data_IF_075263965817
#
_entry.id   IF_075263965817
#
_cell.length_a   1.000
_cell.length_b   1.000
_cell.length_c   1.000
_cell.angle_alpha   90.00
_cell.angle_beta   90.00
_cell.angle_gamma   90.00
#
_symmetry.space_group_name_H-M   'P 1'
#
loop_
_entity.id
_entity.type
_entity.pdbx_description
1 polymer ?
#
# COMPACT_ATOMS: atom_id res chain seq x y z
N UNK A 1 46.69 45.88 -12.30
CA UNK A 1 46.18 45.89 -13.07
C UNK A 1 44.95 44.61 -13.05
N UNK A 2 44.26 45.22 -12.85
CA UNK A 2 42.93 43.90 -13.04
C UNK A 2 42.91 42.38 -12.39
N UNK A 3 41.83 42.61 -11.56
CA UNK A 3 40.23 42.41 -11.23
C UNK A 3 39.95 41.25 -12.07
N UNK A 4 39.27 39.88 -11.41
CA UNK A 4 37.96 39.23 -11.85
C UNK A 4 38.22 38.23 -10.74
N UNK A 5 37.39 38.16 -9.88
CA UNK A 5 35.72 37.86 -9.28
C UNK A 5 35.25 36.62 -10.67
N UNK A 6 34.58 35.86 -9.16
CA UNK A 6 33.38 35.62 -9.40
C UNK A 6 33.63 34.28 -8.34
N UNK A 7 33.14 33.73 -7.28
CA UNK A 7 31.35 34.00 -6.66
C UNK A 7 30.57 33.09 -7.38
N UNK A 8 29.69 32.51 -6.29
CA UNK A 8 28.56 31.58 -6.48
C UNK A 8 28.96 30.45 -6.35
N UNK A 9 28.27 29.39 -5.20
CA UNK A 9 27.40 29.87 -4.60
C UNK A 9 27.67 28.35 -3.39
N UNK A 10 26.91 28.79 -1.93
CA UNK A 10 26.60 27.62 -1.20
C UNK A 10 25.28 27.49 -1.37
N UNK A 11 24.98 26.13 -1.18
CA UNK A 11 23.60 25.62 -1.17
C UNK A 11 24.27 24.42 -0.53
N UNK A 12 23.82 24.36 1.09
CA UNK A 12 22.85 23.83 2.04
C UNK A 12 22.77 22.64 1.86
N UNK A 13 23.25 21.74 2.60
CA UNK A 13 22.94 20.01 3.13
C UNK A 13 21.73 20.13 3.61
N UNK A 14 20.60 19.64 2.75
CA UNK A 14 19.42 19.24 3.05
C UNK A 14 19.12 18.12 2.92
N UNK A 15 19.48 16.95 3.96
CA UNK A 15 18.81 15.85 4.38
C UNK A 15 17.83 15.60 3.60
N UNK A 16 18.53 14.08 2.72
CA UNK A 16 17.66 13.15 2.56
C UNK A 16 18.28 11.94 2.98
N UNK A 17 18.05 12.08 4.32
CA UNK A 17 17.87 10.77 5.02
C UNK A 17 17.17 9.73 4.36
N UNK A 18 17.07 8.72 3.56
CA UNK A 18 17.41 7.77 2.77
C UNK A 18 15.86 7.26 3.62
N UNK A 19 14.47 7.36 3.03
CA UNK A 19 13.88 6.39 2.83
C UNK A 19 13.71 4.94 2.38
N UNK A 20 15.05 4.62 2.28
CA UNK A 20 15.39 3.13 2.00
C UNK A 20 16.05 2.41 3.11
N UNK A 21 14.96 1.77 3.42
CA UNK A 21 15.17 0.77 4.53
C UNK A 21 14.40 0.10 4.21
N UNK A 22 15.52 -1.26 4.20
CA UNK A 22 15.48 -2.70 3.87
C UNK A 22 14.68 -3.43 5.23
N UNK A 23 13.41 -4.26 4.50
CA UNK A 23 12.82 -4.95 5.40
C UNK A 23 13.55 -5.88 6.03
N UNK A 24 13.34 -5.47 7.53
CA UNK A 24 13.82 -6.72 8.29
C UNK A 24 13.31 -5.90 9.68
N UNK A 25 12.49 -6.83 10.51
CA UNK A 25 13.02 -7.01 12.12
C UNK A 25 11.69 -6.33 13.10
N UNK A 26 10.41 -7.05 12.55
CA UNK A 26 9.32 -7.02 13.36
C UNK A 26 8.53 -8.79 13.81
N UNK A 27 8.87 -9.30 14.97
CA UNK A 27 8.63 -10.67 14.55
C UNK A 27 7.41 -10.84 15.42
N UNK A 28 6.44 -10.21 15.45
CA UNK A 28 5.00 -9.96 16.60
C UNK A 28 3.91 -9.06 15.88
N UNK A 29 4.18 -8.30 15.34
CA UNK A 29 2.84 -7.74 14.51
C UNK A 29 2.92 -8.08 13.03
N UNK A 30 2.01 -8.41 12.87
CA UNK A 30 1.22 -9.28 11.65
C UNK A 30 1.04 -8.00 10.83
N UNK A 31 2.47 -7.39 9.78
CA UNK A 31 2.17 -6.32 9.04
C UNK A 31 1.25 -6.40 8.23
N UNK A 32 -0.24 -5.83 8.19
CA UNK A 32 -1.10 -6.11 6.83
C UNK A 32 -1.13 -5.03 6.36
N UNK A 33 -0.24 -4.03 5.82
CA UNK A 33 -0.04 -3.06 4.64
C UNK A 33 0.62 -3.13 3.42
N UNK A 34 0.01 -2.62 2.63
CA UNK A 34 1.32 -2.74 1.29
C UNK A 34 0.97 -0.94 0.82
N UNK A 35 1.94 -0.61 0.89
CA UNK A 35 2.33 0.67 -0.02
C UNK A 35 1.92 0.64 -1.35
N UNK A 36 0.60 1.61 -1.75
CA UNK A 36 0.79 1.78 -3.32
C UNK A 36 1.39 3.13 -4.38
N UNK A 37 1.41 4.40 -3.25
CA UNK A 37 1.89 4.86 -3.88
C UNK A 37 2.78 6.05 -3.23
N UNK A 38 3.89 6.57 -3.71
CA UNK A 38 4.40 7.83 -2.66
C UNK A 38 4.35 8.80 -4.02
N UNK A 39 4.10 9.86 -3.65
CA UNK A 39 4.39 11.13 -4.31
C UNK A 39 4.99 12.15 -3.57
N UNK A 40 6.12 12.43 -3.78
CA UNK A 40 6.93 13.70 -2.92
C UNK A 40 6.62 14.96 -3.91
N UNK A 41 6.50 16.18 -3.48
CA UNK A 41 6.41 17.82 -4.24
C UNK A 41 6.52 18.61 -3.11
N UNK A 42 6.70 19.93 -3.99
CA UNK A 42 7.51 20.96 -3.43
C UNK A 42 6.17 21.55 -2.09
N UNK A 43 4.74 20.83 -2.62
CA UNK A 43 3.84 21.64 -1.19
C UNK A 43 3.63 20.73 -0.49
N UNK A 44 3.16 19.37 -1.09
CA UNK A 44 2.40 18.54 -0.25
C UNK A 44 2.90 16.73 -0.69
N UNK A 45 3.22 15.81 0.02
CA UNK A 45 3.83 14.42 0.31
C UNK A 45 2.79 13.77 0.24
N UNK A 46 2.19 12.69 -0.63
CA UNK A 46 1.11 12.03 -0.48
C UNK A 46 1.37 10.68 -0.68
N UNK A 47 1.22 9.66 0.52
CA UNK A 47 1.48 8.43 0.77
C UNK A 47 0.13 7.58 0.33
N UNK A 48 -0.09 6.59 -0.35
CA UNK A 48 -1.47 6.11 -0.51
C UNK A 48 -0.85 4.75 0.21
N UNK A 49 -1.87 3.98 1.16
CA UNK A 49 -1.60 2.47 1.34
C UNK A 49 -2.78 1.60 1.76
N UNK A 50 -2.38 0.63 1.01
CA UNK A 50 -3.60 -0.45 0.94
C UNK A 50 -3.72 -1.21 2.29
N UNK A 51 -5.17 -1.72 2.86
CA UNK A 51 -4.96 -2.57 4.36
C UNK A 51 -6.37 -3.56 3.78
N UNK A 52 -6.22 -5.12 4.14
CA UNK A 52 -7.01 -5.99 4.06
C UNK A 52 -8.33 -5.23 4.51
N UNK A 53 -9.47 -5.89 3.73
CA UNK A 53 -10.57 -5.34 4.12
C UNK A 53 -11.43 -5.81 5.02
N UNK A 54 -10.81 -7.00 6.07
CA UNK A 54 -11.53 -7.28 6.90
C UNK A 54 -11.12 -7.12 8.34
N UNK A 55 -9.85 -5.47 8.12
CA UNK A 55 -9.27 -5.52 9.24
C UNK A 55 -10.59 -4.35 10.31
N UNK A 56 -10.95 -4.14 10.92
CA UNK A 56 -11.36 -3.23 11.94
C UNK A 56 -10.69 -1.86 12.22
N UNK A 57 -10.98 -0.71 12.09
CA UNK A 57 -10.80 0.51 12.55
C UNK A 57 -9.99 0.70 13.14
N UNK A 58 -9.61 -0.35 14.30
CA UNK A 58 -8.80 0.08 15.38
C UNK A 58 -7.62 -0.72 14.99
N UNK A 59 -7.67 -1.65 14.29
CA UNK A 59 -6.17 -2.73 13.93
C UNK A 59 -5.85 -1.81 12.27
N UNK A 60 -7.10 -1.54 11.56
CA UNK A 60 -6.37 -0.43 10.32
C UNK A 60 -5.16 0.86 11.02
N UNK A 61 -5.85 1.48 12.24
CA UNK A 61 -5.10 2.64 12.90
C UNK A 61 -3.49 2.43 13.48
N UNK A 62 -3.55 0.89 14.03
CA UNK A 62 -2.57 0.53 14.29
C UNK A 62 -1.43 0.12 13.50
N UNK A 63 -2.30 -0.45 11.92
CA UNK A 63 -1.10 -0.79 10.42
C UNK A 63 -0.59 0.31 10.21
N UNK A 64 -1.60 1.56 10.42
CA UNK A 64 -1.19 2.73 9.63
C UNK A 64 0.14 3.36 10.59
N UNK A 65 -0.09 3.67 11.72
CA UNK A 65 0.66 4.10 12.62
C UNK A 65 2.22 3.21 12.62
N UNK A 66 2.19 1.91 12.64
CA UNK A 66 3.56 1.20 11.69
C UNK A 66 3.84 1.60 10.96
N UNK A 67 2.82 1.61 10.19
CA UNK A 67 3.26 2.00 8.30
C UNK A 67 4.10 3.60 8.17
N UNK A 68 3.51 4.39 8.81
CA UNK A 68 3.63 6.21 8.71
C UNK A 68 4.39 6.22 10.10
N UNK A 69 5.88 6.05 10.20
CA UNK A 69 6.51 6.31 11.36
C UNK A 69 6.36 7.93 11.57
N UNK A 70 6.52 8.50 12.89
CA UNK A 70 6.74 10.06 13.25
C UNK A 70 7.57 10.51 12.37
N UNK A 71 7.06 12.07 11.17
CA UNK A 71 7.56 12.30 10.20
C UNK A 71 9.51 12.95 10.86
N UNK A 72 10.41 12.02 11.22
CA UNK A 72 12.09 12.50 11.66
C UNK A 72 11.47 13.54 12.58
N UNK A 73 13.13 14.08 12.65
CA UNK A 73 13.10 15.19 13.85
C UNK A 73 14.58 16.33 12.85
N UNK A 74 14.25 17.66 12.71
CA UNK A 74 12.95 17.89 12.61
C UNK A 74 11.65 17.89 11.84
N UNK A 75 10.37 17.72 12.70
CA UNK A 75 9.32 17.35 12.03
C UNK A 75 8.84 17.69 10.47
N UNK A 76 8.66 17.48 9.50
CA UNK A 76 8.93 18.26 7.88
C UNK A 76 8.10 19.56 8.08
N UNK A 77 8.92 20.39 7.85
CA UNK A 77 7.46 21.73 7.61
C UNK A 77 5.92 21.74 6.76
N UNK A 78 6.48 21.04 5.84
CA UNK A 78 5.43 20.88 4.63
C UNK A 78 4.09 19.33 4.97
N UNK A 79 2.94 19.85 4.75
CA UNK A 79 2.25 18.97 4.67
C UNK A 79 2.00 17.39 4.18
N UNK A 80 1.79 16.77 4.89
CA UNK A 80 2.14 15.12 4.16
C UNK A 80 0.15 14.80 4.18
N UNK A 81 -0.33 13.92 3.40
CA UNK A 81 -1.58 13.22 3.37
C UNK A 81 -1.07 11.96 3.04
N UNK A 82 -1.76 11.37 3.86
CA UNK A 82 -1.73 9.49 3.94
C UNK A 82 -3.34 9.34 3.36
N UNK A 83 -3.49 8.47 2.67
CA UNK A 83 -4.94 7.73 1.83
C UNK A 83 -4.66 6.24 2.47
N UNK A 84 -5.83 6.07 2.50
CA UNK A 84 -6.01 4.65 3.28
C UNK A 84 -7.23 4.08 2.11
N UNK A 85 -6.57 2.93 1.11
CA UNK A 85 -7.30 2.20 0.81
C UNK A 85 -7.84 0.92 1.07
N UNK A 86 -9.21 0.09 0.96
CA UNK A 86 -8.84 -0.92 1.19
C UNK A 86 -8.22 -1.60 -0.22
N UNK A 87 -7.53 -2.75 0.07
CA UNK A 87 -6.78 -3.58 -0.64
C UNK A 87 -7.44 -4.08 -2.16
N UNK A 88 -8.84 -4.40 -1.83
CA UNK A 88 -9.37 -4.30 -3.22
C UNK A 88 -10.20 -3.45 -3.59
N UNK A 89 -9.52 -1.93 -3.45
CA UNK A 89 -9.83 -1.12 -3.94
C UNK A 89 -8.59 -0.44 -5.34
N UNK A 90 -8.89 0.24 -6.42
CA UNK A 90 -8.05 0.69 -6.98
C UNK A 90 -7.60 2.00 -6.43
N UNK A 91 -5.98 1.99 -6.26
CA UNK A 91 -5.47 3.30 -6.14
C UNK A 91 -5.92 4.39 -6.09
N UNK A 92 -6.82 5.05 -7.36
CA UNK A 92 -7.32 6.31 -7.95
C UNK A 92 -8.74 6.34 -7.39
N UNK A 93 -8.98 5.20 -6.23
CA UNK A 93 -10.42 5.46 -5.92
C UNK A 93 -10.21 6.42 -4.81
N UNK A 94 -11.31 7.37 -4.58
CA UNK A 94 -11.73 8.17 -4.06
C UNK A 94 -11.65 7.72 -2.68
N UNK A 95 -11.10 8.33 -1.59
CA UNK A 95 -11.11 7.89 -0.55
C UNK A 95 -11.48 9.14 0.70
N UNK A 96 -11.93 8.63 1.64
CA UNK A 96 -11.91 10.11 2.91
C UNK A 96 -11.26 9.46 3.89
N UNK A 97 -11.07 8.21 4.10
CA UNK A 97 -9.57 7.53 4.94
C UNK A 97 -8.43 7.77 4.57
N UNK A 98 -8.10 9.06 5.41
CA UNK A 98 -6.79 9.84 5.32
C UNK A 98 -6.59 10.11 6.51
N UNK A 99 -5.20 10.21 7.09
CA UNK A 99 -4.11 11.11 7.79
C UNK A 99 -3.85 12.70 7.26
N UNK A 100 -4.27 13.44 7.78
CA UNK A 100 -3.28 14.47 7.35
C UNK A 100 -2.18 15.11 8.57
N UNK A 101 -1.04 15.20 7.65
CA UNK A 101 0.06 15.47 9.39
C UNK A 101 -0.09 17.12 8.72
N UNK A 102 -0.17 17.72 10.12
CA UNK A 102 0.38 19.67 10.28
C UNK A 102 1.13 19.26 10.72
N UNK A 103 2.07 20.56 10.15
CA UNK A 103 3.10 20.86 10.76
C UNK A 103 2.99 21.35 12.17
N UNK A 104 4.64 20.62 13.15
CA UNK A 104 4.00 21.30 14.85
C UNK A 104 2.94 20.42 15.89
N UNK A 105 1.94 19.75 14.87
CA UNK A 105 0.66 19.35 15.23
C UNK A 105 0.09 18.18 15.15
N UNK A 106 1.23 17.51 14.48
CA UNK A 106 0.99 15.82 14.18
C UNK A 106 -0.31 15.36 13.70
N UNK A 107 -0.40 14.23 13.08
CA UNK A 107 -1.24 13.37 12.03
C UNK A 107 -2.98 13.98 12.73
N UNK A 108 -4.02 14.08 11.76
CA UNK A 108 -5.15 13.99 12.07
C UNK A 108 -5.56 13.24 11.38
N UNK A 109 -6.01 12.08 12.00
CA UNK A 109 -6.65 10.85 11.24
C UNK A 109 -8.06 11.10 11.07
N UNK A 110 -9.14 10.58 9.87
CA UNK A 110 -10.04 10.27 9.40
C UNK A 110 -10.05 8.95 9.06
N UNK A 111 -10.97 7.85 9.43
CA UNK A 111 -11.64 6.83 9.12
C UNK A 111 -12.71 6.56 9.01
N UNK A 112 -13.57 7.15 9.20
CA UNK A 112 -15.32 7.21 9.41
C UNK A 112 -15.78 6.36 8.60
N UNK A 113 -15.23 6.83 6.60
CA UNK A 113 -16.01 5.71 5.81
C UNK A 113 -15.06 4.50 5.90
N UNK A 114 -14.48 3.91 6.95
CA UNK A 114 -14.16 2.47 6.74
C UNK A 114 -14.99 1.30 7.21
N UNK A 115 -15.30 0.50 6.33
CA UNK A 115 -16.12 -0.46 6.53
C UNK A 115 -15.43 -1.86 6.24
N UNK A 116 -15.47 -2.54 7.12
CA UNK A 116 -14.93 -4.02 7.47
C UNK A 116 -16.02 -4.86 6.82
N UNK A 117 -14.95 -5.74 5.85
CA UNK A 117 -15.41 -6.95 5.68
C UNK A 117 -15.19 -8.35 6.25
N UNK A 118 -15.88 -8.98 6.84
CA UNK A 118 -15.83 -9.64 7.83
C UNK A 118 -16.25 -11.00 7.33
N UNK A 119 -16.13 -11.22 5.48
CA UNK A 119 -16.66 -12.49 4.58
C UNK A 119 -15.92 -13.21 4.84
N UNK A 120 -14.68 -12.76 5.02
CA UNK A 120 -13.21 -13.44 4.61
C UNK A 120 -13.00 -15.00 5.54
N UNK A 121 -13.74 -14.33 6.87
CA UNK A 121 -13.70 -15.43 8.00
C UNK A 121 -14.42 -16.56 7.67
N UNK A 122 -15.11 -16.53 7.43
CA UNK A 122 -16.32 -17.64 6.80
C UNK A 122 -15.96 -18.24 5.14
N UNK A 123 -14.88 -17.72 4.82
CA UNK A 123 -14.59 -18.11 3.45
C UNK A 123 -13.55 -19.03 3.48
N UNK A 124 -13.66 -20.14 2.56
CA UNK A 124 -13.27 -21.46 2.21
C UNK A 124 -13.04 -21.40 0.52
N UNK A 125 -11.78 -21.31 0.65
CA UNK A 125 -11.78 -21.16 -0.94
C UNK A 125 -11.95 -22.55 -1.59
N UNK A 126 -12.80 -22.38 -2.95
CA UNK A 126 -13.43 -23.72 -4.13
C UNK A 126 -11.77 -24.21 -4.69
N UNK A 127 -11.94 -25.56 -4.76
CA UNK A 127 -11.15 -25.53 -5.93
C UNK A 127 -10.33 -25.23 -7.01
N UNK A 128 -11.39 -24.32 -7.50
CA UNK A 128 -11.98 -23.57 -8.75
C UNK A 128 -10.87 -22.19 -8.61
N UNK A 129 -11.25 -21.42 -7.45
CA UNK A 129 -10.67 -20.47 -6.86
C UNK A 129 -8.82 -20.31 -6.47
N UNK A 130 -8.48 -21.91 -6.06
CA UNK A 130 -7.56 -22.30 -5.37
C UNK A 130 -6.52 -22.24 -6.37
N UNK A 131 -6.72 -23.01 -7.87
CA UNK A 131 -6.15 -23.22 -9.17
C UNK A 131 -6.52 -21.91 -10.24
N UNK A 132 -7.62 -20.91 -10.02
CA UNK A 132 -7.24 -19.37 -10.39
C UNK A 132 -6.45 -18.95 -9.64
N UNK A 133 -6.58 -18.83 -8.54
CA UNK A 133 -5.28 -18.13 -7.29
C UNK A 133 -3.48 -18.67 -8.42
N UNK A 134 -3.68 -20.07 -8.04
CA UNK A 134 -2.34 -20.51 -8.80
C UNK A 134 -1.53 -20.04 -9.84
N UNK A 135 -3.14 -20.32 -11.09
CA UNK A 135 -2.22 -19.53 -12.16
C UNK A 135 -2.40 -18.30 -12.28
N UNK A 136 -2.54 -17.24 -11.50
CA UNK A 136 -1.99 -15.85 -11.40
C UNK A 136 -0.52 -15.90 -10.67
N UNK A 137 -0.28 -16.43 -9.88
CA UNK A 137 1.20 -16.72 -9.32
C UNK A 137 1.91 -17.72 -10.52
N UNK A 138 1.71 -18.57 -10.77
CA UNK A 138 2.58 -18.82 -11.89
C UNK A 138 2.58 -17.94 -13.19
N UNK A 139 1.91 -17.36 -13.19
CA UNK A 139 1.88 -16.47 -14.57
C UNK A 139 2.85 -14.82 -14.20
N UNK A 140 2.73 -15.27 -12.37
CA UNK A 140 3.75 -13.94 -12.32
C UNK A 140 4.99 -14.38 -11.96
N UNK A 141 4.89 -15.04 -12.25
CA UNK A 141 6.86 -16.30 -12.15
C UNK A 141 6.87 -15.98 -13.19
N UNK A 142 6.66 -16.88 -14.26
CA UNK A 142 6.66 -16.95 -15.21
C UNK A 142 7.14 -15.69 -16.02
N UNK A 143 6.19 -14.22 -16.07
CA UNK A 143 7.01 -13.35 -16.79
C UNK A 143 7.40 -12.04 -15.31
N UNK A 144 8.25 -12.68 -14.29
CA UNK A 144 8.65 -11.53 -13.56
C UNK A 144 8.30 -10.62 -12.89
N UNK A 145 6.80 -10.65 -13.30
CA UNK A 145 5.98 -9.48 -12.96
C UNK A 145 5.49 -9.64 -11.11
N UNK A 146 6.23 -8.34 -9.95
CA UNK A 146 5.94 -8.30 -9.42
C UNK A 146 3.92 -8.32 -8.84
N UNK A 147 3.69 -9.04 -7.21
CA UNK A 147 2.87 -8.49 -7.11
C UNK A 147 1.99 -6.85 -7.05
N UNK A 148 3.17 -6.19 -6.72
CA UNK A 148 2.68 -4.90 -6.91
C UNK A 148 1.97 -4.42 -8.65
N UNK A 149 3.50 -4.84 -9.36
CA UNK A 149 3.05 -4.68 -10.79
C UNK A 149 1.59 -5.38 -10.99
N UNK A 150 1.00 -6.37 -10.95
CA UNK A 150 0.07 -7.27 -10.61
C UNK A 150 -0.84 -6.76 -10.53
N UNK A 151 -1.18 -6.25 -9.65
CA UNK A 151 -2.60 -5.65 -8.41
C UNK A 151 -2.60 -4.13 -9.07
N UNK A 152 -1.65 -3.21 -9.53
CA UNK A 152 -2.13 -1.76 -10.27
C UNK A 152 -2.06 -1.89 -11.30
N UNK A 153 -2.18 -2.88 -12.05
CA UNK A 153 -2.88 -2.62 -13.58
C UNK A 153 -4.10 -3.57 -14.25
N UNK A 154 -4.81 -2.89 -15.42
CA UNK A 154 -5.52 -3.86 -16.04
C UNK A 154 -4.60 -4.99 -16.97
N UNK A 155 -3.80 -5.71 -16.25
CA UNK A 155 -2.49 -6.22 -17.18
C UNK A 155 -3.32 -7.32 -17.74
N UNK A 156 -2.47 -7.61 -18.99
CA UNK A 156 -3.03 -8.33 -20.24
C UNK A 156 -2.84 -9.48 -19.25
N UNK A 157 -1.56 -10.40 -18.16
CA UNK A 157 -1.76 -11.31 -18.02
C UNK A 157 -3.24 -11.36 -16.92
N UNK A 158 -4.05 -10.65 -16.41
CA UNK A 158 -5.12 -10.72 -15.68
C UNK A 158 -6.54 -10.59 -16.61
N UNK A 159 -6.25 -9.67 -17.54
CA UNK A 159 -7.01 -10.19 -18.93
C UNK A 159 -7.18 -11.46 -19.50
N UNK A 160 -6.42 -12.37 -19.48
CA UNK A 160 -5.64 -13.83 -20.40
C UNK A 160 -6.29 -14.93 -18.77
N UNK A 161 -6.33 -14.34 -17.94
CA UNK A 161 -6.92 -14.91 -16.87
C UNK A 161 -7.86 -15.41 -16.72
N UNK A 162 -8.65 -14.24 -16.95
CA UNK A 162 -10.19 -13.78 -16.68
C UNK A 162 -11.17 -14.30 -17.88
N UNK A 163 -10.12 -14.61 -18.68
CA UNK A 163 -10.61 -15.14 -20.29
C UNK A 163 -10.54 -16.62 -20.19
N UNK A 164 -9.88 -17.28 -19.40
CA UNK A 164 -9.64 -18.77 -19.33
C UNK A 164 -10.67 -19.08 -18.53
N UNK A 165 -10.88 -18.48 -17.39
CA UNK A 165 -11.71 -18.59 -16.09
C UNK A 165 -13.24 -18.36 -16.11
N UNK A 166 -13.58 -17.84 -17.53
CA UNK A 166 -14.76 -17.35 -17.99
C UNK A 166 -15.51 -16.20 -17.03
N UNK A 167 -14.53 -15.40 -16.24
CA UNK A 167 -14.73 -14.33 -15.20
C UNK A 167 -14.67 -12.94 -15.48
N UNK A 168 -15.01 -11.88 -15.20
CA UNK A 168 -14.79 -10.40 -15.26
C UNK A 168 -12.98 -10.67 -14.49
N UNK A 169 -12.53 -9.64 -14.89
CA UNK A 169 -11.18 -9.23 -14.36
C UNK A 169 -11.63 -8.68 -12.68
N UNK A 170 -12.85 -7.87 -12.52
CA UNK A 170 -13.07 -7.56 -11.19
C UNK A 170 -13.04 -9.04 -10.74
N UNK A 171 -13.72 -10.01 -10.81
CA UNK A 171 -14.03 -11.05 -10.12
C UNK A 171 -12.64 -12.11 -10.09
N UNK A 172 -11.93 -11.51 -10.86
CA UNK A 172 -10.01 -12.31 -10.80
C UNK A 172 -9.28 -11.55 -9.60
N UNK A 173 -9.38 -10.26 -9.85
CA UNK A 173 -9.22 -9.47 -8.77
C UNK A 173 -9.52 -9.79 -7.07
N UNK A 174 -11.37 -10.06 -7.29
CA UNK A 174 -11.89 -10.51 -5.83
C UNK A 174 -11.49 -11.73 -5.17
N UNK A 175 -11.05 -12.94 -5.99
CA UNK A 175 -10.77 -14.19 -6.29
C UNK A 175 -9.04 -14.20 -5.55
N UNK A 176 -8.00 -13.44 -6.38
CA UNK A 176 -7.13 -13.07 -5.88
C UNK A 176 -6.53 -12.32 -4.67
N UNK A 177 -7.40 -11.44 -4.07
CA UNK A 177 -7.25 -10.95 -2.73
C UNK A 177 -8.23 -11.94 -1.60
N UNK A 178 -9.18 -12.49 -1.89
CA UNK A 178 -9.89 -13.40 -1.09
C UNK A 178 -8.64 -14.84 -0.46
N UNK A 179 -8.56 -15.26 -1.94
CA UNK A 179 -7.50 -16.60 -1.31
C UNK A 179 -6.07 -16.00 -0.63
N UNK A 180 -5.55 -15.21 -1.12
CA UNK A 180 -4.22 -14.62 -0.79
C UNK A 180 -4.56 -14.39 1.07
N UNK A 181 -5.65 -13.77 1.12
CA UNK A 181 -6.22 -13.40 2.84
C UNK A 181 -6.32 -14.50 3.22
N UNK A 182 -7.12 -15.53 2.90
CA UNK A 182 -6.95 -16.72 3.69
C UNK A 182 -6.39 -17.24 3.95
N UNK A 183 -5.44 -17.80 2.53
CA UNK A 183 -3.96 -18.48 3.09
C UNK A 183 -3.01 -17.69 4.17
N UNK A 184 -3.29 -16.53 4.24
CA UNK A 184 -1.95 -15.74 5.51
C UNK A 184 -3.31 -15.73 7.05
N UNK A 185 -4.17 -15.75 6.92
CA UNK A 185 -5.14 -16.21 8.08
C UNK A 185 -4.77 -17.42 8.79
N UNK A 186 -4.94 -18.57 7.71
CA UNK A 186 -4.44 -19.79 8.09
C UNK A 186 -3.18 -20.51 8.59
N UNK A 187 -2.37 -19.75 8.27
CA UNK A 187 -0.74 -19.17 8.42
C UNK A 187 -1.03 -19.15 9.64
N UNK A 188 -1.50 -17.73 10.27
CA UNK A 188 -1.32 -16.93 11.88
C UNK A 188 -2.09 -18.10 12.95
N UNK A 189 -2.69 -18.98 12.19
CA UNK A 189 -3.30 -20.06 13.23
C UNK A 189 -2.47 -21.06 13.37
N UNK A 190 -1.20 -21.47 13.13
CA UNK A 190 0.03 -22.40 13.44
C UNK A 190 0.52 -22.05 13.95
#
# INVERSE_FOLDING_TARGET
>A
MIRKFSLIAIVSTCFCCAYAQEIAAWDTVDIRYRRAEVLFSTNEDVITIKVPTYLNKFDVMEQIKLAVQFPGTPPPGKKTTVFVLRDDQNKNDKTKNCGIYKPGKGYQWRLDDWQQDDAIFDYEPSEVDKLLYNTILDSMYAQEISPLTFEENESDTKKQIAKMFEKSVAEVDSIYFRVMWWRGLQAAKK
#
